data_IF_730628125190
#
_entry.id   IF_730628125190
#
_cell.length_a   1.000
_cell.length_b   1.000
_cell.length_c   1.000
_cell.angle_alpha   90.00
_cell.angle_beta   90.00
_cell.angle_gamma   90.00
#
_symmetry.space_group_name_H-M   'P 1'
#
loop_
_entity.id
_entity.type
_entity.pdbx_description
1 polymer ?
#
# COMPACT_ATOMS: atom_id res chain seq x y z
N UNK A 1 2.80 -25.53 2.75
CA UNK A 1 3.43 -24.74 2.41
C UNK A 1 2.58 -23.66 2.30
N UNK A 2 2.04 -22.44 2.69
CA UNK A 2 0.88 -21.63 2.82
C UNK A 2 1.26 -20.38 2.52
N UNK A 3 1.39 -20.04 1.33
CA UNK A 3 1.98 -18.47 0.79
C UNK A 3 1.10 -17.45 1.73
N UNK A 4 1.65 -16.71 3.20
CA UNK A 4 1.01 -15.56 3.33
C UNK A 4 0.67 -15.17 2.46
N UNK A 5 -0.43 -14.28 2.42
CA UNK A 5 -1.29 -13.14 1.50
C UNK A 5 -1.58 -12.18 2.20
N UNK A 6 -0.66 -11.03 2.29
CA UNK A 6 -0.87 -10.15 2.57
C UNK A 6 -2.68 -9.20 1.87
N UNK A 7 -3.44 -8.72 2.56
CA UNK A 7 -4.45 -8.31 1.57
C UNK A 7 -4.70 -6.78 2.72
N UNK A 8 -5.42 -6.18 1.47
CA UNK A 8 -5.47 -4.63 1.16
C UNK A 8 -7.09 -4.40 2.25
N UNK A 9 -6.88 -3.62 2.23
CA UNK A 9 -8.12 -2.62 3.59
C UNK A 9 -9.37 -2.89 2.73
N UNK A 10 -9.70 -4.11 1.58
CA UNK A 10 -10.58 -4.53 1.24
C UNK A 10 -10.79 -6.08 1.29
N UNK A 11 -10.18 -6.41 2.02
CA UNK A 11 -9.89 -7.97 2.00
C UNK A 11 -9.16 -8.51 0.73
N UNK A 12 -8.89 -7.68 -0.54
CA UNK A 12 -8.19 -8.34 -1.69
C UNK A 12 -6.81 -8.59 -1.11
N UNK A 13 -6.32 -9.77 -1.35
CA UNK A 13 -4.93 -10.61 -1.28
C UNK A 13 -4.24 -9.87 -2.30
N UNK A 14 -2.59 -9.20 -1.67
CA UNK A 14 -2.06 -8.94 -2.51
C UNK A 14 -0.56 -9.34 -2.05
N UNK A 15 -0.40 -10.47 -2.60
CA UNK A 15 0.77 -11.56 -3.04
C UNK A 15 2.28 -10.11 -3.29
N UNK A 16 3.08 -10.91 -3.12
CA UNK A 16 4.23 -9.91 -3.25
C UNK A 16 4.78 -10.00 -5.16
N UNK A 17 3.95 -10.37 -5.79
CA UNK A 17 4.05 -10.06 -7.48
C UNK A 17 2.51 -9.84 -7.85
N UNK A 18 2.31 -9.53 -6.79
CA UNK A 18 0.55 -8.48 -7.64
C UNK A 18 0.97 -7.45 -8.29
N UNK A 19 0.19 -7.26 -10.01
CA UNK A 19 0.54 -6.13 -10.21
C UNK A 19 -0.26 -4.95 -9.43
N UNK A 20 -1.30 -5.52 -9.55
CA UNK A 20 -2.35 -3.81 -8.68
C UNK A 20 -1.93 -3.65 -7.16
N UNK A 21 -0.89 -4.19 -6.83
CA UNK A 21 -0.66 -3.14 -5.29
C UNK A 21 0.29 -2.02 -5.72
N UNK A 22 0.14 -1.03 -5.03
CA UNK A 22 0.74 0.24 -4.60
C UNK A 22 1.16 0.79 -3.33
N UNK A 23 2.53 0.73 -3.63
CA UNK A 23 2.76 1.65 -2.07
C UNK A 23 2.83 2.91 -1.84
N UNK A 24 3.44 3.43 -0.33
CA UNK A 24 3.95 4.58 -0.50
C UNK A 24 5.46 4.40 0.29
N UNK A 25 6.13 5.56 0.39
CA UNK A 25 7.81 5.78 0.69
C UNK A 25 8.11 4.90 2.03
N UNK A 26 7.33 4.62 2.67
CA UNK A 26 6.94 3.29 4.08
C UNK A 26 6.72 1.99 3.69
N UNK A 27 6.07 1.84 2.42
CA UNK A 27 6.02 0.35 1.95
C UNK A 27 4.95 0.05 2.42
N UNK A 28 4.00 1.05 2.99
CA UNK A 28 2.62 0.51 3.13
C UNK A 28 1.86 0.14 1.65
N UNK A 29 1.41 -1.41 1.99
CA UNK A 29 0.77 -1.86 0.61
C UNK A 29 -0.62 -1.24 0.45
N UNK A 30 -1.34 -0.90 -0.27
CA UNK A 30 -2.91 -1.16 -1.09
C UNK A 30 -3.33 -1.58 -2.25
N UNK A 31 -4.23 -1.34 -2.61
CA UNK A 31 -4.86 -2.11 -3.87
C UNK A 31 -5.02 -0.73 -4.66
N UNK A 32 -4.69 -0.75 -6.51
CA UNK A 32 -4.52 0.29 -7.24
C UNK A 32 -5.79 1.05 -6.74
N UNK A 33 -7.10 0.44 -6.50
CA UNK A 33 -8.41 1.34 -6.47
C UNK A 33 -8.52 2.05 -5.34
N UNK A 34 -7.44 1.82 -3.90
CA UNK A 34 -7.64 2.34 -2.88
C UNK A 34 -7.12 3.83 -3.24
N UNK A 35 -6.01 4.17 -3.47
CA UNK A 35 -5.93 5.65 -3.84
C UNK A 35 -6.75 6.39 -4.44
N UNK A 36 -7.52 5.31 -5.71
CA UNK A 36 -8.49 6.14 -6.74
C UNK A 36 -9.80 6.61 -5.77
N UNK A 37 -9.97 5.88 -4.68
CA UNK A 37 -11.17 6.21 -4.43
C UNK A 37 -11.22 6.21 -2.08
N UNK A 38 -10.93 5.60 -1.81
CA UNK A 38 -10.84 5.74 -0.01
C UNK A 38 -9.92 6.68 0.57
N UNK A 39 -8.71 6.89 -0.46
CA UNK A 39 -7.85 7.30 0.33
C UNK A 39 -7.04 8.18 -0.87
N UNK A 40 -8.33 8.61 -1.67
CA UNK A 40 -8.04 10.42 -2.82
C UNK A 40 -6.56 10.43 -2.90
N UNK A 41 -5.39 9.58 -3.24
CA UNK A 41 -4.17 9.58 -3.45
C UNK A 41 -3.16 10.47 -2.12
N UNK A 42 -3.92 10.37 -1.07
CA UNK A 42 -3.26 10.45 0.21
C UNK A 42 -3.08 9.39 1.21
N UNK A 43 -1.80 9.39 1.84
CA UNK A 43 -1.55 7.28 2.62
C UNK A 43 -2.07 7.79 3.66
N UNK A 44 -2.97 7.13 4.42
CA UNK A 44 -3.10 7.00 5.69
C UNK A 44 -2.20 7.42 6.69
N UNK A 45 -1.23 6.89 6.40
CA UNK A 45 0.19 6.70 8.04
C UNK A 45 0.93 7.72 7.41
N UNK A 46 0.79 8.11 6.31
CA UNK A 46 2.07 9.16 6.34
C UNK A 46 1.57 10.26 5.38
N UNK A 47 0.60 10.54 4.79
CA UNK A 47 0.00 11.59 3.84
C UNK A 47 0.60 11.55 2.29
N UNK A 48 2.09 10.91 2.00
CA UNK A 48 2.28 11.29 1.09
C UNK A 48 1.91 10.36 -0.02
N UNK A 49 2.02 10.15 -1.44
CA UNK A 49 1.30 9.40 -2.43
C UNK A 49 1.34 8.01 -3.10
N UNK A 50 0.86 7.79 -3.66
CA UNK A 50 1.30 6.13 -4.31
C UNK A 50 1.73 5.85 -5.29
N UNK A 51 3.03 4.77 -5.50
CA UNK A 51 3.20 4.24 -6.52
C UNK A 51 3.07 2.78 -6.74
N UNK A 52 3.08 2.72 -7.94
CA UNK A 52 3.01 0.87 -8.59
C UNK A 52 4.06 0.29 -7.43
N UNK A 53 3.41 -0.53 -7.02
CA UNK A 53 4.63 -1.63 -6.19
C UNK A 53 5.39 -2.28 -7.42
N UNK A 54 7.10 -2.00 -6.93
CA UNK A 54 7.97 -3.00 -7.74
C UNK A 54 7.78 -4.61 -7.64
N UNK A 55 7.75 -5.33 -8.27
CA UNK A 55 8.06 -6.30 -8.41
C UNK A 55 8.95 -7.14 -8.33
N UNK A 56 9.00 -7.71 -7.29
CA UNK A 56 10.49 -8.87 -6.67
C UNK A 56 10.68 -9.86 -7.51
N UNK A 57 11.79 -10.17 -8.77
CA UNK A 57 11.60 -11.07 -9.15
C UNK A 57 11.84 -12.75 -8.68
N UNK A 58 11.57 -13.78 -9.26
CA UNK A 58 11.66 -14.34 -9.06
C UNK A 58 13.28 -15.60 -8.02
N UNK A 59 13.73 -15.29 -8.86
CA UNK A 59 15.20 -15.40 -8.26
C UNK A 59 15.68 -14.50 -6.65
N UNK A 60 14.99 -13.70 -6.88
CA UNK A 60 14.86 -12.39 -5.60
C UNK A 60 14.41 -13.05 -4.28
N UNK A 61 13.18 -13.45 -4.83
CA UNK A 61 12.01 -14.02 -3.60
C UNK A 61 12.59 -15.29 -3.17
N UNK A 62 13.15 -16.13 -3.75
CA UNK A 62 14.45 -17.10 -3.58
C UNK A 62 15.50 -17.00 -2.27
N UNK A 63 15.88 -15.60 -3.00
CA UNK A 63 17.34 -15.86 -2.15
C UNK A 63 16.88 -14.35 -0.97
N UNK A 64 15.61 -13.91 -0.85
CA UNK A 64 15.43 -12.57 -0.31
C UNK A 64 13.61 -12.50 0.37
N UNK A 65 12.97 -13.94 1.15
CA UNK A 65 11.63 -13.68 0.55
C UNK A 65 10.49 -13.02 1.62
N UNK A 66 9.75 -13.20 1.01
CA UNK A 66 8.86 -12.14 1.34
C UNK A 66 8.36 -12.32 2.67
N UNK A 67 7.72 -11.22 3.83
CA UNK A 67 7.43 -11.60 5.09
C UNK A 67 6.16 -12.54 4.76
N UNK A 68 6.23 -13.73 6.09
CA UNK A 68 5.23 -15.07 5.91
C UNK A 68 4.30 -14.73 6.62
N UNK A 69 3.98 -13.16 7.78
CA UNK A 69 2.76 -12.78 8.25
C UNK A 69 1.85 -12.23 7.16
N UNK A 70 0.71 -12.60 7.27
CA UNK A 70 -0.56 -11.63 6.80
C UNK A 70 -0.60 -10.34 7.26
N UNK A 71 -0.27 -9.68 7.13
CA UNK A 71 -0.33 -7.96 7.57
C UNK A 71 -1.97 -7.64 6.76
N UNK A 72 -2.87 -7.27 7.53
CA UNK A 72 -4.19 -6.49 7.27
C UNK A 72 -3.90 -5.22 7.08
N UNK A 73 -3.81 -4.38 6.11
CA UNK A 73 -3.69 -3.11 6.30
C UNK A 73 -5.16 -2.09 6.44
N UNK A 74 -5.17 -1.86 7.91
CA UNK A 74 -6.38 -1.11 8.19
C UNK A 74 -6.08 0.13 7.92
N UNK A 75 -7.54 0.72 7.35
CA UNK A 75 -7.38 2.18 6.95
C UNK A 75 -8.01 2.72 8.41
N UNK A 76 -7.06 3.75 9.52
CA UNK A 76 -7.31 4.42 10.34
C UNK A 76 -8.10 5.45 9.95
N UNK A 77 -9.41 5.73 10.13
CA UNK A 77 -9.93 6.53 9.69
C UNK A 77 -9.75 8.13 9.99
N UNK A 78 -9.33 8.21 11.62
CA UNK A 78 -9.05 9.13 11.81
C UNK A 78 -7.10 9.49 11.37
N UNK A 79 -6.50 8.96 11.38
CA UNK A 79 -5.34 9.38 10.78
C UNK A 79 -5.11 9.83 9.05
N UNK A 80 -6.03 8.81 8.29
CA UNK A 80 -6.63 9.33 7.26
C UNK A 80 -6.57 10.78 7.02
N UNK A 81 -8.15 11.45 7.84
CA UNK A 81 -8.52 12.74 8.18
C UNK A 81 -7.54 13.58 7.93
N UNK A 82 -6.73 13.47 9.53
CA UNK A 82 -5.98 14.41 9.47
C UNK A 82 -5.07 14.31 8.48
N UNK A 83 -4.15 13.41 7.68
CA UNK A 83 -3.60 13.76 6.30
C UNK A 83 -3.82 14.55 5.56
N UNK A 84 -5.38 13.95 5.14
CA UNK A 84 -6.31 14.18 4.00
C UNK A 84 -6.28 15.95 4.08
N UNK A 85 -6.98 16.07 5.75
CA UNK A 85 -6.94 17.95 5.45
C UNK A 85 -5.81 18.62 5.10
N UNK A 86 -4.51 18.18 5.59
CA UNK A 86 -3.18 18.78 5.22
C UNK A 86 -2.31 18.24 4.03
N UNK A 87 -3.19 17.69 3.54
CA UNK A 87 -2.39 17.20 2.18
C UNK A 87 -3.03 16.97 0.90
N UNK A 88 -4.23 17.15 0.92
CA UNK A 88 -5.17 16.73 -0.13
C UNK A 88 -4.89 17.88 -1.09
N UNK A 89 -4.78 19.09 -1.25
CA UNK A 89 -4.67 20.10 -2.26
C UNK A 89 -3.14 20.56 -2.38
N UNK A 90 -2.12 19.38 -1.73
CA UNK A 90 -0.86 19.85 -2.05
C UNK A 90 -0.14 18.94 -3.18
N UNK A 91 0.47 19.70 -4.51
CA UNK A 91 1.21 18.89 -5.60
C UNK A 91 1.84 17.49 -5.15
N UNK A 92 1.91 16.51 -6.09
CA UNK A 92 2.55 14.89 -5.68
C UNK A 92 3.74 14.99 -5.27
N UNK A 93 4.46 16.49 -5.74
CA UNK A 93 6.13 16.60 -5.59
C UNK A 93 6.42 17.22 -4.13
N UNK A 94 5.32 17.82 -3.82
CA UNK A 94 5.36 18.53 -2.54
C UNK A 94 4.37 18.02 -1.66
N UNK A 95 4.82 16.59 -1.78
CA UNK A 95 3.92 15.62 -0.30
C UNK A 95 4.59 14.91 -0.20
#
# INVERSE_FOLDING_TARGET
MTAASASDSRGKSLPPNAPDATICTYECRFCEVCPLTRLRNVCPNCGGNFAHRPIRTRAQLAKHPARADAHTVGIDEASHARFFERYCDAPPGER
#
